data_IF_044171864383
#
_entry.id   IF_044171864383
#
_cell.length_a   1.000
_cell.length_b   1.000
_cell.length_c   1.000
_cell.angle_alpha   90.00
_cell.angle_beta   90.00
_cell.angle_gamma   90.00
#
_symmetry.space_group_name_H-M   'P 1'
#
loop_
_entity.id
_entity.type
_entity.pdbx_description
1 polymer ?
#
# COMPACT_ATOMS: atom_id res chain seq x y z
N UNK A 1 50.60 14.03 11.98
CA UNK A 1 49.64 12.98 12.33
C UNK A 1 48.16 13.55 12.49
N UNK A 2 47.39 12.95 11.24
CA UNK A 2 46.17 13.37 10.44
C UNK A 2 45.14 13.47 11.50
N UNK A 3 44.53 14.58 11.94
CA UNK A 3 43.53 15.19 12.70
C UNK A 3 41.95 14.66 11.84
N UNK A 4 41.91 13.42 11.82
CA UNK A 4 40.32 12.64 11.29
C UNK A 4 38.85 13.74 12.08
N UNK A 5 38.90 15.02 11.71
CA UNK A 5 37.48 15.48 11.91
C UNK A 5 36.19 15.05 11.63
N UNK A 6 35.48 14.22 12.36
CA UNK A 6 34.25 13.57 12.64
C UNK A 6 33.55 14.31 11.48
N UNK A 7 33.31 14.18 11.06
CA UNK A 7 31.62 15.20 10.15
C UNK A 7 30.73 14.42 10.96
N UNK A 8 30.03 15.38 11.88
CA UNK A 8 28.85 15.00 12.44
C UNK A 8 27.84 15.39 10.87
N UNK A 9 27.77 14.80 10.36
CA UNK A 9 25.87 15.23 9.47
C UNK A 9 24.94 15.56 10.59
N UNK A 10 24.62 16.44 10.45
CA UNK A 10 23.63 17.08 11.41
C UNK A 10 22.68 17.17 10.33
N UNK A 11 21.94 15.68 9.61
CA UNK A 11 20.41 15.78 8.78
C UNK A 11 19.52 15.46 10.09
N UNK A 12 17.88 16.92 9.65
CA UNK A 12 16.74 16.62 10.06
C UNK A 12 16.68 15.69 11.36
N UNK A 13 16.40 16.08 12.58
CA UNK A 13 16.27 15.08 13.54
C UNK A 13 15.32 14.06 13.55
N UNK A 14 15.34 12.93 12.69
CA UNK A 14 14.71 11.65 12.53
C UNK A 14 15.10 10.91 13.78
N UNK A 15 14.35 10.59 15.44
CA UNK A 15 14.77 9.61 16.34
C UNK A 15 15.56 8.23 15.54
N UNK A 16 15.92 7.91 16.02
CA UNK A 16 15.94 6.09 15.77
C UNK A 16 14.90 5.28 15.65
N UNK A 17 13.74 5.72 15.84
CA UNK A 17 12.52 5.48 16.17
C UNK A 17 11.86 5.80 14.88
N UNK A 18 12.05 7.08 14.66
CA UNK A 18 11.25 7.16 13.53
C UNK A 18 11.85 6.78 11.94
N UNK A 19 13.22 6.03 11.91
CA UNK A 19 13.48 5.36 11.22
C UNK A 19 12.83 4.14 10.95
N UNK A 20 13.06 3.72 12.74
CA UNK A 20 12.36 2.13 12.65
C UNK A 20 10.89 2.22 12.15
N UNK A 21 10.20 3.33 12.06
CA UNK A 21 8.84 3.10 12.13
C UNK A 21 8.99 3.00 10.76
N UNK A 22 9.48 4.09 9.82
CA UNK A 22 9.47 4.00 8.31
C UNK A 22 9.64 2.91 7.57
N UNK A 23 10.74 2.27 8.50
CA UNK A 23 11.19 1.05 7.85
C UNK A 23 10.28 0.01 8.36
N UNK A 24 9.38 -0.01 9.03
CA UNK A 24 8.53 -1.07 9.48
C UNK A 24 7.40 -0.70 8.11
N UNK A 25 7.22 0.67 8.26
CA UNK A 25 6.00 0.93 7.39
C UNK A 25 5.99 0.49 6.23
N UNK A 26 7.16 0.78 4.94
CA UNK A 26 7.80 0.05 3.72
C UNK A 26 7.67 -1.80 3.75
N UNK A 27 7.92 -2.06 5.03
CA UNK A 27 7.92 -3.26 4.76
C UNK A 27 6.55 -4.07 5.02
N UNK A 28 5.23 -3.30 5.99
CA UNK A 28 4.05 -3.74 5.59
C UNK A 28 3.42 -3.49 4.01
N UNK A 29 3.85 -2.15 3.72
CA UNK A 29 3.23 -1.48 2.12
C UNK A 29 3.86 -2.91 1.10
N UNK A 30 4.88 -3.37 1.34
CA UNK A 30 5.18 -4.14 0.47
C UNK A 30 4.47 -5.62 0.67
N UNK A 31 4.22 -6.22 1.71
CA UNK A 31 3.28 -6.92 2.23
C UNK A 31 1.61 -7.04 1.60
N UNK A 32 1.71 -5.59 1.62
CA UNK A 32 0.32 -4.96 1.33
C UNK A 32 0.08 -5.14 -0.45
N UNK A 33 1.39 -4.40 -0.83
CA UNK A 33 1.01 -4.90 -2.64
C UNK A 33 1.12 -6.13 -2.60
N UNK A 34 2.05 -6.73 -2.18
CA UNK A 34 2.39 -8.54 -3.00
C UNK A 34 0.96 -9.19 -2.45
N UNK A 35 0.19 -8.82 -1.12
CA UNK A 35 -1.28 -9.55 -1.42
C UNK A 35 -2.70 -9.16 -2.59
N UNK A 36 -2.01 -7.88 -2.76
CA UNK A 36 -3.36 -7.22 -3.67
C UNK A 36 -2.89 -7.16 -5.22
N UNK A 37 -1.83 -7.38 -5.17
CA UNK A 37 -1.12 -8.18 -6.69
C UNK A 37 -0.59 -9.84 -6.84
N UNK A 38 -1.39 -10.63 -5.98
CA UNK A 38 -1.68 -11.94 -5.67
C UNK A 38 0.26 -12.76 -6.29
N UNK A 39 0.94 -12.05 -5.28
CA UNK A 39 2.01 -12.99 -5.05
C UNK A 39 2.10 -13.90 -3.81
N UNK A 40 1.47 -13.15 -2.85
CA UNK A 40 1.37 -14.05 -1.68
C UNK A 40 -0.02 -13.85 -1.31
N UNK A 41 -0.46 -15.16 -0.10
CA UNK A 41 -1.59 -14.72 0.44
C UNK A 41 -1.47 -14.31 1.53
N UNK A 42 -2.41 -14.13 2.26
CA UNK A 42 -2.67 -12.87 3.96
C UNK A 42 -1.97 -13.66 4.73
N UNK A 43 -2.02 -14.90 4.71
CA UNK A 43 -1.33 -15.81 5.90
C UNK A 43 -0.69 -16.05 5.37
N UNK A 44 0.22 -15.98 4.25
CA UNK A 44 2.06 -16.77 4.13
C UNK A 44 2.48 -14.73 4.58
N UNK A 45 1.90 -13.73 3.98
CA UNK A 45 2.25 -12.68 4.74
C UNK A 45 2.68 -12.50 5.97
N UNK A 46 1.99 -12.70 6.98
CA UNK A 46 1.83 -12.88 8.10
C UNK A 46 2.63 -14.34 9.04
N UNK A 47 3.29 -15.27 8.22
CA UNK A 47 3.66 -16.23 8.70
C UNK A 47 5.59 -15.70 8.08
N UNK A 48 5.96 -15.08 7.22
CA UNK A 48 6.62 -14.61 6.83
C UNK A 48 7.65 -14.00 8.30
N UNK A 49 9.20 -14.15 8.23
CA UNK A 49 9.78 -13.55 9.23
C UNK A 49 9.48 -12.31 9.82
N UNK A 50 9.73 -11.63 8.59
CA UNK A 50 9.21 -10.03 8.47
C UNK A 50 7.88 -9.42 8.97
N UNK A 51 6.72 -10.27 8.54
CA UNK A 51 5.55 -10.07 9.01
C UNK A 51 5.19 -10.51 10.88
N UNK A 52 6.08 -11.42 11.25
CA UNK A 52 6.34 -11.51 12.72
C UNK A 52 7.10 -10.75 13.28
N UNK A 53 7.89 -10.34 12.79
CA UNK A 53 8.68 -9.05 13.39
C UNK A 53 8.11 -8.34 13.31
N UNK A 54 7.11 -7.41 12.10
CA UNK A 54 6.23 -6.45 12.01
C UNK A 54 5.64 -6.56 13.58
N UNK A 55 4.81 -7.60 13.36
CA UNK A 55 3.73 -7.38 14.50
C UNK A 55 4.25 -7.82 16.17
N UNK A 56 5.14 -8.23 16.37
CA UNK A 56 6.19 -8.24 17.29
C UNK A 56 6.32 -6.16 17.63
N UNK A 57 7.00 -5.52 16.63
CA UNK A 57 7.44 -4.39 16.72
C UNK A 57 5.99 -3.64 17.15
N UNK A 58 5.13 -3.49 16.44
CA UNK A 58 3.62 -3.26 16.38
C UNK A 58 3.42 -3.14 17.80
N UNK A 59 3.48 -4.03 18.47
CA UNK A 59 3.26 -4.36 19.85
C UNK A 59 3.64 -3.53 21.18
N UNK A 60 5.03 -2.93 20.50
CA UNK A 60 6.01 -2.36 21.60
C UNK A 60 5.91 -0.64 21.10
N UNK A 61 5.28 -0.44 20.06
CA UNK A 61 5.26 1.35 19.98
C UNK A 61 3.90 1.86 20.50
N UNK A 62 4.00 2.70 20.83
CA UNK A 62 3.49 3.75 21.25
C UNK A 62 2.67 4.10 20.57
N UNK A 63 0.85 4.87 20.86
CA UNK A 63 -0.49 4.79 20.43
C UNK A 63 0.13 6.05 19.17
N UNK A 64 1.13 6.87 19.50
CA UNK A 64 1.72 8.38 18.90
C UNK A 64 2.40 7.32 17.74
N UNK A 65 3.33 6.38 17.71
CA UNK A 65 4.15 6.07 16.71
C UNK A 65 3.24 4.57 15.63
N UNK A 66 2.08 4.54 16.03
CA UNK A 66 0.94 3.54 15.91
C UNK A 66 0.44 4.34 14.61
N UNK A 67 -0.09 5.39 15.06
CA UNK A 67 -0.14 6.49 14.44
C UNK A 67 0.33 7.04 13.04
N UNK A 68 1.52 6.98 13.36
CA UNK A 68 2.16 8.00 12.13
C UNK A 68 2.72 6.63 11.55
N UNK A 69 2.91 5.25 12.01
CA UNK A 69 2.74 4.12 11.22
C UNK A 69 1.91 3.85 9.82
N UNK A 70 0.95 4.30 10.29
CA UNK A 70 -0.37 4.29 9.42
C UNK A 70 -0.07 5.26 8.44
N UNK A 71 0.20 6.14 8.63
CA UNK A 71 0.30 7.63 7.71
C UNK A 71 1.46 7.31 6.73
N UNK A 72 2.25 6.82 7.43
CA UNK A 72 3.97 5.90 6.80
C UNK A 72 3.90 4.95 6.21
N UNK A 73 3.12 4.04 5.94
CA UNK A 73 2.26 2.90 5.21
C UNK A 73 1.60 2.83 4.31
N UNK A 74 0.54 4.04 4.07
CA UNK A 74 -0.34 4.49 3.56
C UNK A 74 1.03 5.35 2.42
N UNK A 75 1.38 6.42 2.90
CA UNK A 75 2.29 6.81 1.82
C UNK A 75 3.44 6.10 1.05
N UNK A 76 3.82 4.47 1.96
CA UNK A 76 4.57 4.01 1.64
C UNK A 76 3.76 2.87 -0.27
N UNK A 77 2.69 2.72 0.73
CA UNK A 77 2.10 1.72 -0.48
C UNK A 77 1.68 2.60 -1.49
N UNK A 78 1.32 4.14 -1.50
CA UNK A 78 0.95 4.84 -2.98
C UNK A 78 2.17 4.88 -3.52
N UNK A 79 3.72 5.11 -3.55
CA UNK A 79 4.52 4.82 -4.12
C UNK A 79 5.00 3.24 -4.55
N UNK A 80 4.25 2.42 -3.62
CA UNK A 80 4.77 1.53 -3.85
C UNK A 80 4.03 0.56 -5.26
N UNK A 81 2.49 1.13 -5.03
CA UNK A 81 1.58 0.57 -5.81
C UNK A 81 1.59 0.96 -7.18
N UNK A 82 2.16 2.36 -7.30
CA UNK A 82 2.20 3.28 -8.70
C UNK A 82 3.09 2.07 -9.85
N UNK A 83 3.79 1.48 -9.36
CA UNK A 83 4.63 0.25 -9.74
C UNK A 83 4.00 -0.88 -9.68
N UNK A 84 3.10 -1.53 -10.08
CA UNK A 84 2.41 -2.61 -9.51
C UNK A 84 3.38 -4.19 -10.09
N UNK A 85 4.34 -3.84 -11.35
CA UNK A 85 5.32 -4.74 -11.81
C UNK A 85 5.91 -5.37 -11.10
N UNK A 86 6.54 -4.63 -10.00
CA UNK A 86 7.29 -5.10 -9.04
C UNK A 86 6.86 -6.50 -8.15
N UNK A 87 5.58 -6.04 -8.15
CA UNK A 87 4.65 -6.79 -6.75
C UNK A 87 4.41 -7.81 -7.59
N UNK A 88 3.95 -8.13 -8.74
CA UNK A 88 3.26 -8.89 -9.13
C UNK A 88 4.00 -10.42 -10.00
N UNK A 89 3.78 -10.98 -10.73
CA UNK A 89 3.66 -11.96 -11.98
C UNK A 89 3.41 -11.27 -13.58
N UNK A 90 3.69 -11.99 -14.58
CA UNK A 90 3.17 -11.09 -15.35
C UNK A 90 1.92 -11.34 -15.92
N UNK A 91 1.62 -12.55 -15.55
CA UNK A 91 -0.11 -13.20 -15.63
C UNK A 91 -0.98 -12.70 -14.06
N UNK A 92 -0.22 -12.25 -13.53
CA UNK A 92 -1.01 -11.50 -12.37
C UNK A 92 -1.19 -9.82 -12.22
N UNK A 93 -0.66 -9.95 -13.17
CA UNK A 93 -1.23 -8.13 -13.82
C UNK A 93 -1.79 -8.19 -14.83
N UNK A 94 -1.89 -9.02 -15.26
CA UNK A 94 -3.07 -8.96 -16.77
C UNK A 94 -4.05 -9.30 -16.10
N UNK A 95 -4.10 -10.23 -14.89
CA UNK A 95 -5.72 -10.98 -14.67
C UNK A 95 -6.13 -9.31 -13.84
N UNK A 96 -5.12 -8.46 -13.09
CA UNK A 96 -5.79 -7.53 -12.32
C UNK A 96 -6.26 -6.50 -13.45
N UNK A 97 -5.55 -6.47 -14.11
CA UNK A 97 -6.00 -4.98 -15.26
C UNK A 97 -7.20 -5.77 -15.97
N UNK A 98 -7.48 -7.28 -15.89
CA UNK A 98 -8.73 -7.57 -16.45
C UNK A 98 -9.65 -7.08 -15.57
N UNK A 99 -9.68 -7.59 -13.93
CA UNK A 99 -10.42 -7.13 -13.02
C UNK A 99 -10.90 -5.58 -12.89
N UNK A 100 -9.96 -4.91 -13.42
CA UNK A 100 -10.27 -3.86 -13.29
C UNK A 100 -11.39 -3.19 -14.05
N UNK A 101 -10.64 -3.32 -15.49
CA UNK A 101 -11.64 -2.98 -16.56
C UNK A 101 -13.16 -3.62 -16.48
N UNK A 102 -13.48 -5.12 -16.10
CA UNK A 102 -14.35 -5.62 -15.84
C UNK A 102 -15.28 -4.65 -14.86
N UNK A 103 -14.67 -4.01 -13.77
CA UNK A 103 -15.24 -3.30 -12.59
C UNK A 103 -15.59 -1.62 -13.39
N UNK A 104 -15.03 -1.14 -13.99
CA UNK A 104 -15.65 -0.07 -14.75
C UNK A 104 -16.44 -0.24 -15.80
N UNK A 105 -16.52 -1.15 -16.64
CA UNK A 105 -17.44 -1.64 -17.75
C UNK A 105 -18.67 -2.03 -16.69
N UNK A 106 -18.80 -2.33 -15.81
CA UNK A 106 -19.86 -2.68 -15.20
C UNK A 106 -20.31 -1.17 -14.57
N UNK A 107 -19.72 -0.50 -13.86
CA UNK A 107 -20.07 0.76 -13.55
C UNK A 107 -20.55 1.86 -14.87
N UNK A 108 -20.34 1.54 -15.69
CA UNK A 108 -20.37 2.46 -17.22
C UNK A 108 -21.88 1.31 -17.22
N UNK A 109 -21.87 0.52 -17.46
CA UNK A 109 -23.15 -0.11 -17.63
C UNK A 109 -24.59 0.03 -16.87
N UNK A 110 -24.10 -0.04 -15.85
CA UNK A 110 -25.30 0.52 -14.52
C UNK A 110 -25.43 2.08 -15.08
N UNK A 111 -24.47 3.07 -14.97
CA UNK A 111 -25.05 4.55 -15.14
C UNK A 111 -25.59 4.55 -16.75
N UNK A 112 -25.29 3.90 -17.64
CA UNK A 112 -26.29 4.02 -18.69
C UNK A 112 -27.74 3.23 -18.66
N UNK A 113 -27.87 2.22 -17.81
CA UNK A 113 -29.25 1.55 -17.30
C UNK A 113 -29.85 2.56 -17.12
N UNK A 114 -29.22 3.50 -15.83
CA UNK A 114 -29.96 4.44 -14.98
C UNK A 114 -30.22 5.43 -15.90
N UNK A 115 -29.76 6.17 -16.55
CA UNK A 115 -29.82 7.36 -17.80
C UNK A 115 -30.97 6.63 -18.55
N UNK A 116 -31.08 5.34 -19.56
CA UNK A 116 -32.05 4.87 -19.72
C UNK A 116 -33.40 5.33 -18.73
N UNK A 117 -33.31 4.39 -17.69
CA UNK A 117 -34.64 4.31 -16.80
C UNK A 117 -35.08 6.20 -16.95
N UNK A 118 -34.24 6.98 -15.93
CA UNK A 118 -34.57 8.27 -15.91
C UNK A 118 -35.16 8.71 -17.14
N UNK A 119 -34.42 8.62 -18.49
CA UNK A 119 -35.37 9.33 -19.97
C UNK A 119 -36.79 8.93 -20.17
N UNK A 120 -36.38 6.94 -19.84
CA UNK A 120 -38.09 6.29 -20.30
C UNK A 120 -39.56 7.06 -19.43
N UNK A 121 -38.78 7.73 -18.18
CA UNK A 121 -39.95 8.30 -17.28
C UNK A 121 -40.16 9.56 -17.60
N UNK A 122 -39.19 10.04 -17.70
CA UNK A 122 -39.27 11.63 -18.52
C UNK A 122 -40.19 12.07 -19.67
N UNK A 123 -40.24 10.80 -20.65
CA UNK A 123 -40.87 10.60 -21.86
C UNK A 123 -42.24 10.29 -21.48
N UNK A 124 -42.72 9.91 -20.30
CA UNK A 124 -44.31 9.97 -19.86
C UNK A 124 -44.88 10.83 -19.24
N UNK A 125 -44.25 12.02 -18.63
CA UNK A 125 -44.39 12.99 -18.43
C UNK A 125 -45.10 14.08 -19.26
#
# INVERSE_FOLDING_TARGET
MNSQKEVKIVTRQETFNDLAVRELAKTRSACICKIQFGRCKRRECMRCPIGRQYANCYTQLNDYDKLRLSEYVSQAYLRDSAEPEQWTSPGGYIWHAAKCGFMMLGGFVFFAFIVSVVLAFASQL
#
